data_IF_701351632941
#
_entry.id   IF_701351632941
#
_cell.length_a   1.000
_cell.length_b   1.000
_cell.length_c   1.000
_cell.angle_alpha   90.00
_cell.angle_beta   90.00
_cell.angle_gamma   90.00
#
_symmetry.space_group_name_H-M   'P 1'
#
loop_
_entity.id
_entity.type
_entity.pdbx_description
1 polymer ?
#
# COMPACT_ATOMS: atom_id res chain seq x y z
N UNK A 1 23.96 -25.76 -34.18
CA UNK A 1 24.31 -24.13 -34.18
C UNK A 1 25.98 -23.99 -35.12
N UNK A 2 25.55 -23.35 -35.79
CA UNK A 2 26.59 -22.86 -36.60
C UNK A 2 27.52 -21.40 -36.20
N UNK A 3 26.53 -20.50 -35.87
CA UNK A 3 27.13 -19.25 -35.52
C UNK A 3 26.31 -18.52 -34.59
N UNK A 4 26.98 -18.22 -33.69
CA UNK A 4 26.59 -17.32 -32.92
C UNK A 4 26.97 -15.51 -32.84
N UNK A 5 26.35 -14.88 -33.65
CA UNK A 5 26.17 -13.44 -33.76
C UNK A 5 26.62 -12.37 -33.02
N UNK A 6 25.74 -12.39 -31.66
CA UNK A 6 25.57 -11.71 -30.22
C UNK A 6 26.51 -12.38 -29.28
N UNK A 7 26.82 -10.70 -28.63
CA UNK A 7 27.94 -11.18 -27.17
C UNK A 7 27.22 -10.72 -25.86
N UNK A 8 26.89 -11.44 -24.82
CA UNK A 8 25.99 -10.73 -24.02
C UNK A 8 26.00 -9.27 -23.63
N UNK A 9 24.89 -8.68 -23.61
CA UNK A 9 24.99 -7.00 -23.20
C UNK A 9 24.43 -6.52 -23.93
N UNK A 10 24.26 -6.65 -25.32
CA UNK A 10 23.93 -5.75 -26.39
C UNK A 10 22.59 -5.59 -26.67
N UNK A 11 22.29 -3.96 -26.74
CA UNK A 11 20.69 -3.64 -27.15
C UNK A 11 20.43 -3.88 -28.56
N UNK A 12 19.29 -4.85 -29.12
CA UNK A 12 19.42 -4.83 -30.33
C UNK A 12 17.99 -4.54 -31.26
N UNK A 13 17.91 -4.31 -32.17
CA UNK A 13 16.24 -3.76 -32.68
C UNK A 13 15.60 -4.98 -33.48
N UNK A 14 14.06 -5.05 -33.02
CA UNK A 14 13.63 -6.11 -33.55
C UNK A 14 13.61 -6.38 -35.03
N UNK A 15 13.71 -7.95 -35.17
CA UNK A 15 13.85 -8.42 -36.48
C UNK A 15 15.51 -9.25 -36.45
N UNK A 16 16.09 -8.78 -36.31
CA UNK A 16 18.00 -8.75 -35.93
C UNK A 16 18.07 -10.69 -35.70
N UNK A 17 18.55 -11.30 -36.42
CA UNK A 17 18.98 -12.94 -36.64
C UNK A 17 20.20 -13.27 -35.58
N UNK A 18 19.90 -13.83 -34.24
CA UNK A 18 20.60 -14.61 -33.33
C UNK A 18 21.24 -15.40 -32.95
N UNK A 19 20.75 -16.04 -33.88
CA UNK A 19 21.47 -17.67 -33.69
C UNK A 19 20.85 -18.63 -35.25
N UNK A 20 22.28 -18.91 -35.89
CA UNK A 20 21.65 -20.15 -37.11
C UNK A 20 21.72 -21.34 -37.32
N UNK A 21 20.87 -22.06 -37.40
CA UNK A 21 20.65 -23.97 -37.05
C UNK A 21 20.84 -24.10 -38.53
N UNK A 22 21.65 -25.05 -38.63
CA UNK A 22 22.01 -26.07 -40.13
C UNK A 22 21.58 -27.38 -39.35
N UNK A 23 20.40 -27.84 -40.23
CA UNK A 23 19.91 -29.35 -39.41
C UNK A 23 19.72 -30.11 -40.82
N UNK A 24 20.30 -30.94 -41.41
CA UNK A 24 20.51 -31.81 -42.56
C UNK A 24 19.74 -32.55 -42.24
N UNK A 25 18.63 -33.44 -43.37
CA UNK A 25 17.69 -34.67 -43.03
C UNK A 25 18.22 -35.75 -43.41
N UNK A 26 17.87 -36.68 -42.41
CA UNK A 26 18.39 -37.81 -42.49
C UNK A 26 16.74 -38.92 -42.22
N UNK A 27 16.25 -39.52 -43.90
CA UNK A 27 15.22 -39.96 -43.74
C UNK A 27 15.21 -41.56 -42.79
N UNK A 28 14.29 -42.36 -42.37
CA UNK A 28 13.66 -43.54 -42.67
C UNK A 28 14.99 -44.49 -41.39
N UNK A 29 13.70 -45.01 -40.60
CA UNK A 29 14.12 -46.56 -40.30
C UNK A 29 13.29 -47.21 -39.03
N UNK A 30 12.08 -47.41 -39.25
CA UNK A 30 11.49 -48.09 -38.60
C UNK A 30 12.21 -49.44 -36.94
N UNK A 31 11.48 -49.04 -36.11
CA UNK A 31 10.61 -50.66 -35.04
C UNK A 31 10.18 -50.05 -34.37
N UNK A 32 8.50 -50.47 -33.53
CA UNK A 32 8.11 -50.07 -32.53
C UNK A 32 8.64 -51.43 -31.26
N UNK A 33 8.43 -51.67 -30.05
CA UNK A 33 6.80 -51.70 -29.40
C UNK A 33 7.09 -50.76 -27.95
N UNK A 34 5.85 -51.04 -27.68
CA UNK A 34 5.63 -50.30 -26.36
C UNK A 34 6.00 -51.39 -25.07
N UNK A 35 5.27 -51.27 -23.64
CA UNK A 35 4.42 -51.15 -23.06
C UNK A 35 4.51 -50.56 -21.74
N UNK A 36 2.95 -50.44 -21.82
CA UNK A 36 2.25 -50.01 -20.37
C UNK A 36 3.05 -50.34 -19.17
N UNK A 37 2.80 -49.43 -17.87
CA UNK A 37 2.12 -49.86 -16.72
C UNK A 37 1.88 -48.81 -16.19
N UNK A 38 0.66 -48.83 -15.38
CA UNK A 38 -0.21 -48.08 -14.33
C UNK A 38 0.35 -47.82 -13.41
N UNK A 39 0.24 -46.76 -11.81
CA UNK A 39 -0.69 -46.57 -10.89
C UNK A 39 -0.45 -45.62 -10.51
N UNK A 40 -2.15 -45.45 -9.21
CA UNK A 40 -2.75 -43.92 -8.74
C UNK A 40 -1.73 -44.03 -7.95
N UNK A 41 -2.02 -42.21 -7.45
CA UNK A 41 -1.37 -41.73 -5.90
C UNK A 41 -2.10 -42.14 -4.64
N UNK A 42 -1.30 -41.69 -3.46
CA UNK A 42 -1.98 -41.95 -2.33
C UNK A 42 -2.74 -40.99 -1.90
N UNK A 43 -4.10 -40.77 -1.89
CA UNK A 43 -5.21 -39.30 -0.60
C UNK A 43 -5.13 -40.36 0.53
N UNK A 44 -4.90 -39.43 1.60
CA UNK A 44 -5.95 -39.22 2.98
C UNK A 44 -5.98 -40.11 4.18
N UNK A 45 -5.52 -39.74 5.09
CA UNK A 45 -6.42 -40.34 6.77
C UNK A 45 -5.40 -39.86 7.17
N UNK A 46 -5.60 -39.01 8.28
CA UNK A 46 -6.26 -38.41 9.62
C UNK A 46 -5.56 -39.60 10.75
N UNK A 47 -4.99 -38.71 11.91
CA UNK A 47 -5.32 -39.31 13.32
C UNK A 47 -5.36 -37.91 14.09
N UNK A 48 -5.89 -37.11 14.77
CA UNK A 48 -5.48 -36.90 16.01
C UNK A 48 -5.43 -37.81 17.01
N UNK A 49 -4.66 -37.38 18.38
CA UNK A 49 -5.06 -37.15 19.48
C UNK A 49 -5.05 -36.38 20.56
N UNK A 50 -6.18 -35.90 21.27
CA UNK A 50 -6.49 -35.15 22.39
C UNK A 50 -5.47 -34.59 23.51
N UNK A 51 -5.79 -33.51 24.36
CA UNK A 51 -5.59 -32.51 24.86
C UNK A 51 -5.12 -33.38 26.47
N UNK A 52 -3.70 -32.74 27.09
CA UNK A 52 -3.37 -32.63 28.24
C UNK A 52 -3.05 -31.37 28.72
N UNK A 53 -3.55 -30.53 29.97
CA UNK A 53 -2.49 -29.93 31.09
C UNK A 53 -1.96 -28.79 30.67
N UNK A 54 -2.94 -27.67 31.21
CA UNK A 54 -3.08 -25.97 31.36
C UNK A 54 -2.27 -26.37 32.58
N UNK A 55 -0.48 -25.09 32.97
CA UNK A 55 -0.70 -24.60 33.96
C UNK A 55 -0.81 -23.65 34.23
N UNK A 56 -0.97 -23.35 35.17
CA UNK A 56 -1.30 -22.10 36.52
C UNK A 56 -1.17 -20.88 36.22
N UNK A 57 -2.24 -19.75 36.80
CA UNK A 57 -2.09 -18.42 36.16
C UNK A 57 -1.44 -18.13 37.92
N UNK A 58 -0.70 -17.10 37.70
CA UNK A 58 -0.64 -16.33 39.17
C UNK A 58 -1.27 -15.50 39.68
N UNK A 59 -2.26 -14.87 40.25
CA UNK A 59 -2.78 -13.72 40.55
C UNK A 59 -1.82 -12.84 41.18
N UNK A 60 -1.84 -11.90 40.81
CA UNK A 60 -1.42 -10.44 41.45
C UNK A 60 -2.23 -9.60 41.94
N UNK A 61 -1.54 -9.62 43.42
CA UNK A 61 -2.53 -8.62 44.42
C UNK A 61 -2.79 -6.90 43.74
N UNK A 62 -4.31 -6.66 44.55
CA UNK A 62 -4.35 -5.00 44.17
C UNK A 62 -3.34 -3.98 44.98
N UNK A 63 -2.50 -3.04 44.71
CA UNK A 63 -1.59 -2.01 44.90
C UNK A 63 -2.33 -0.94 44.30
N UNK A 64 -3.14 -0.28 45.03
CA UNK A 64 -3.98 0.72 45.08
C UNK A 64 -2.65 2.05 45.00
N UNK A 65 -2.75 2.53 43.78
CA UNK A 65 -1.96 3.26 43.51
C UNK A 65 -2.92 5.25 43.06
N UNK A 66 -3.19 6.14 43.94
CA UNK A 66 -3.59 7.31 43.91
C UNK A 66 -3.38 7.70 41.91
N UNK A 67 -4.58 7.89 41.59
CA UNK A 67 -4.88 9.08 40.84
C UNK A 67 -4.66 10.31 40.73
N UNK A 68 -3.85 11.21 40.20
CA UNK A 68 -3.47 12.50 39.83
C UNK A 68 -4.04 12.96 39.27
N UNK A 69 -4.70 14.27 38.67
CA UNK A 69 -5.23 14.57 37.72
C UNK A 69 -4.26 14.81 36.56
N UNK A 70 -4.31 14.63 35.46
CA UNK A 70 -4.19 14.89 34.11
C UNK A 70 -2.84 16.37 33.70
N UNK A 71 -1.89 15.69 33.94
CA UNK A 71 -1.22 16.87 33.14
C UNK A 71 -1.36 16.65 31.01
N UNK A 72 -2.07 17.36 30.73
CA UNK A 72 -2.33 17.57 29.17
C UNK A 72 -1.30 17.05 28.77
N UNK A 73 -0.80 16.27 28.02
CA UNK A 73 0.72 16.01 26.96
C UNK A 73 0.20 17.43 26.02
N UNK A 74 1.14 18.39 26.32
CA UNK A 74 1.42 19.03 25.17
C UNK A 74 2.12 18.39 23.97
N UNK A 75 1.94 18.64 22.37
CA UNK A 75 2.38 17.88 21.72
C UNK A 75 4.25 18.33 21.49
N UNK A 76 4.90 17.53 21.13
CA UNK A 76 6.39 18.14 20.99
C UNK A 76 6.53 19.34 20.93
N UNK A 77 6.89 20.43 22.01
CA UNK A 77 7.37 21.24 21.77
C UNK A 77 8.59 21.09 20.62
N UNK A 78 8.96 21.57 19.82
CA UNK A 78 9.71 21.70 18.97
C UNK A 78 10.41 22.61 19.46
N UNK A 79 12.15 22.17 20.05
CA UNK A 79 12.91 23.24 20.75
C UNK A 79 14.08 23.37 19.53
N UNK A 80 13.58 24.13 18.65
CA UNK A 80 14.24 24.94 17.60
C UNK A 80 15.16 25.68 18.79
N UNK A 81 16.79 25.62 19.11
CA UNK A 81 17.83 26.24 19.41
C UNK A 81 17.29 28.26 19.36
N UNK A 82 16.24 28.39 18.85
CA UNK A 82 15.82 29.54 18.83
C UNK A 82 15.87 30.68 20.24
N UNK A 83 16.69 31.56 20.33
CA UNK A 83 16.64 32.40 21.55
C UNK A 83 15.12 33.21 21.22
N UNK A 84 14.34 32.87 22.68
CA UNK A 84 12.95 32.83 22.93
C UNK A 84 12.52 34.61 22.91
N UNK A 85 11.45 34.94 22.06
CA UNK A 85 11.29 36.16 21.15
C UNK A 85 10.95 36.85 22.49
N UNK A 86 11.59 37.96 22.39
CA UNK A 86 11.62 39.00 23.25
C UNK A 86 10.24 39.87 23.06
N UNK A 87 9.18 39.79 24.36
CA UNK A 87 7.59 40.16 23.79
C UNK A 87 6.83 40.33 25.33
N UNK A 88 5.59 41.26 25.02
CA UNK A 88 5.81 41.46 26.57
C UNK A 88 4.21 40.61 26.55
N UNK A 89 3.95 39.96 27.80
CA UNK A 89 3.14 39.09 28.45
C UNK A 89 1.52 39.54 27.49
N UNK A 90 1.10 40.45 27.52
CA UNK A 90 0.21 40.66 26.78
C UNK A 90 -0.06 40.59 25.47
N UNK A 91 0.99 40.22 24.39
CA UNK A 91 1.12 39.83 22.85
C UNK A 91 1.61 38.10 23.38
N UNK A 92 2.34 37.68 23.67
CA UNK A 92 1.89 36.35 24.42
C UNK A 92 0.66 35.88 24.53
N UNK A 93 -0.63 36.45 25.40
CA UNK A 93 -1.48 35.88 25.60
C UNK A 93 -2.42 36.04 23.47
N UNK A 94 -2.68 37.37 23.48
CA UNK A 94 -2.60 37.72 22.03
C UNK A 94 -2.07 36.25 20.99
N UNK A 95 -0.84 36.01 20.87
CA UNK A 95 -0.64 34.84 20.16
C UNK A 95 -1.11 33.60 20.65
N UNK A 96 -1.33 33.55 21.95
CA UNK A 96 -2.25 32.09 21.84
C UNK A 96 -3.67 32.26 21.56
N UNK A 97 -4.12 33.06 21.62
CA UNK A 97 -5.56 33.37 21.42
C UNK A 97 -5.71 33.13 19.72
N UNK A 98 -4.89 33.70 18.99
CA UNK A 98 -4.84 33.40 17.57
C UNK A 98 -4.32 32.52 17.42
N UNK A 99 -3.38 31.36 17.72
CA UNK A 99 -2.70 30.43 17.37
C UNK A 99 -1.49 30.40 16.44
N UNK A 100 -1.28 31.65 17.05
CA UNK A 100 0.30 31.89 16.34
C UNK A 100 1.25 32.14 17.42
N UNK A 101 2.23 30.82 17.13
CA UNK A 101 3.96 30.34 17.68
C UNK A 101 4.49 31.90 17.56
N UNK A 102 5.05 32.24 18.76
CA UNK A 102 5.61 33.99 18.59
C UNK A 102 6.73 33.86 18.81
N UNK A 103 7.43 32.70 19.08
CA UNK A 103 9.03 32.35 18.44
C UNK A 103 9.47 32.16 16.76
N UNK A 104 8.28 32.12 16.49
CA UNK A 104 8.32 32.30 15.15
C UNK A 104 8.16 33.58 14.22
N UNK A 105 7.63 34.67 15.18
CA UNK A 105 7.20 35.91 14.58
C UNK A 105 8.70 36.87 14.77
N UNK A 106 8.85 37.73 13.72
CA UNK A 106 9.88 38.64 13.73
C UNK A 106 9.11 39.61 14.80
N UNK A 107 10.09 40.21 15.23
CA UNK A 107 9.56 41.81 15.69
C UNK A 107 9.98 43.16 15.55
N UNK A 108 9.49 43.85 15.01
CA UNK A 108 9.95 45.37 14.44
C UNK A 108 10.53 46.28 15.69
N UNK A 109 10.06 45.89 16.60
CA UNK A 109 10.07 46.87 17.87
C UNK A 109 11.67 47.45 18.41
N UNK A 110 11.96 48.40 18.84
CA UNK A 110 12.98 48.79 19.62
C UNK A 110 13.52 47.69 20.56
N UNK A 111 15.28 47.20 19.73
CA UNK A 111 15.46 45.94 20.36
C UNK A 111 15.36 44.55 20.13
N UNK A 112 14.06 44.26 19.10
CA UNK A 112 14.01 43.30 18.31
C UNK A 112 12.66 42.21 18.98
N UNK A 113 12.10 43.12 19.64
CA UNK A 113 10.70 43.07 20.58
C UNK A 113 9.39 42.71 19.53
N UNK A 114 8.47 41.57 19.97
CA UNK A 114 7.41 41.69 19.10
C UNK A 114 6.38 42.35 19.50
N UNK A 115 5.74 43.24 18.71
CA UNK A 115 4.74 43.79 18.95
C UNK A 115 2.87 43.25 18.37
N UNK A 116 2.00 43.58 19.25
CA UNK A 116 0.99 43.48 18.95
C UNK A 116 0.52 43.56 17.41
N UNK A 117 1.25 44.28 16.88
CA UNK A 117 1.08 44.77 15.22
C UNK A 117 1.78 43.52 14.59
N UNK A 118 2.80 42.89 15.02
CA UNK A 118 3.68 41.93 14.36
C UNK A 118 2.93 40.79 14.19
N UNK A 119 2.24 40.16 15.40
CA UNK A 119 1.30 38.99 15.56
C UNK A 119 0.34 39.42 14.50
N UNK A 120 -0.24 40.07 14.43
CA UNK A 120 -1.68 40.51 13.26
C UNK A 120 -1.08 40.12 11.77
N UNK A 121 0.18 41.04 11.95
CA UNK A 121 0.79 40.64 10.55
C UNK A 121 1.35 39.27 9.98
N UNK A 122 1.28 38.74 11.42
CA UNK A 122 1.68 37.78 10.74
C UNK A 122 0.68 36.50 10.91
N UNK A 123 -0.27 36.82 11.99
CA UNK A 123 -1.48 35.82 11.39
C UNK A 123 -2.30 35.99 9.78
N UNK A 124 -2.11 37.23 9.30
CA UNK A 124 -2.62 37.88 8.01
C UNK A 124 -1.83 36.70 6.71
N UNK A 125 -0.74 37.20 7.01
CA UNK A 125 0.23 36.37 6.04
C UNK A 125 0.12 35.18 6.21
N UNK A 126 -0.30 34.38 7.33
CA UNK A 126 -0.16 32.81 7.53
C UNK A 126 -1.22 32.10 6.78
N UNK A 127 -2.39 32.63 7.16
CA UNK A 127 -4.20 32.75 6.32
C UNK A 127 -3.72 32.76 4.85
N UNK A 128 -2.89 33.88 4.45
CA UNK A 128 -2.66 33.48 2.57
C UNK A 128 -1.32 32.59 2.57
N UNK A 129 -0.75 32.31 3.13
CA UNK A 129 0.09 31.33 2.87
C UNK A 129 -0.68 29.88 2.88
N UNK A 130 -1.39 29.49 3.91
CA UNK A 130 -2.77 28.51 3.59
C UNK A 130 -3.39 28.45 2.83
N UNK A 131 -3.61 29.61 2.19
CA UNK A 131 -4.34 29.79 0.51
C UNK A 131 -3.46 29.40 -0.84
N UNK A 132 -2.17 28.93 -0.59
CA UNK A 132 -0.93 28.46 -1.15
C UNK A 132 -1.44 27.18 -1.03
N UNK A 133 -1.50 26.42 -2.90
CA UNK A 133 -2.13 24.96 -2.92
C UNK A 133 -0.94 24.15 -1.40
N UNK A 134 -1.40 23.72 -0.54
CA UNK A 134 -0.80 23.49 0.75
C UNK A 134 0.24 22.02 0.33
N UNK A 135 1.64 22.34 0.65
CA UNK A 135 2.51 21.10 0.75
C UNK A 135 2.00 20.38 1.12
N UNK A 136 2.07 18.52 0.32
CA UNK A 136 1.37 17.79 0.85
C UNK A 136 1.87 17.57 2.31
N UNK A 137 0.70 17.03 3.15
CA UNK A 137 0.67 16.72 4.29
C UNK A 137 1.92 16.08 4.52
N UNK A 138 3.28 16.20 5.24
CA UNK A 138 4.36 15.26 5.47
C UNK A 138 3.75 13.46 5.16
N UNK A 139 3.90 12.85 4.58
CA UNK A 139 3.96 11.15 5.14
C UNK A 139 4.37 11.08 6.22
N UNK A 140 3.85 10.22 7.47
CA UNK A 140 4.68 9.57 8.14
C UNK A 140 6.12 8.71 8.14
N UNK A 141 7.14 9.78 8.63
CA UNK A 141 8.55 9.00 8.45
C UNK A 141 8.03 6.87 8.33
N UNK A 142 8.42 6.39 7.11
CA UNK A 142 8.29 4.79 7.42
C UNK A 142 9.57 4.01 8.81
N UNK A 143 9.22 3.58 8.74
CA UNK A 143 9.79 2.77 10.11
C UNK A 143 11.59 2.39 9.63
N UNK A 144 12.16 2.03 10.70
CA UNK A 144 14.00 1.93 9.86
C UNK A 144 13.79 0.11 9.70
N UNK A 145 14.02 0.01 8.19
CA UNK A 145 13.76 -1.60 8.02
C UNK A 145 15.42 -2.46 7.92
N UNK A 146 16.31 -1.55 8.38
CA UNK A 146 17.67 -2.33 8.15
C UNK A 146 17.49 -2.95 9.54
N UNK A 147 16.60 -2.79 10.37
CA UNK A 147 16.24 -3.56 11.93
C UNK A 147 15.71 -4.85 11.75
N UNK A 148 15.32 -5.65 10.28
CA UNK A 148 14.73 -7.00 9.82
C UNK A 148 16.25 -7.51 8.35
N UNK A 149 17.26 -6.80 8.49
CA UNK A 149 18.64 -7.33 7.26
C UNK A 149 18.75 -6.20 6.56
N UNK A 150 19.38 -6.11 5.78
CA UNK A 150 19.95 -5.58 4.74
C UNK A 150 18.92 -4.60 3.83
N UNK A 151 18.87 -3.08 3.22
CA UNK A 151 17.84 -2.69 2.65
C UNK A 151 18.54 -2.23 1.32
N UNK A 152 17.69 -3.00 0.10
CA UNK A 152 17.84 -2.82 -1.07
C UNK A 152 17.09 -1.80 -1.64
N UNK A 153 17.61 0.03 -2.57
CA UNK A 153 16.66 0.58 -2.69
C UNK A 153 16.62 0.17 -4.78
N UNK A 154 15.71 0.01 -4.95
CA UNK A 154 15.16 -0.41 -6.48
C UNK A 154 14.53 1.02 -7.26
N UNK A 155 14.63 1.21 -8.23
CA UNK A 155 13.82 2.04 -9.04
C UNK A 155 12.70 1.99 -9.35
N UNK A 156 11.63 2.74 -9.05
CA UNK A 156 10.44 2.40 -9.74
C UNK A 156 9.89 2.65 -11.14
N UNK A 157 9.79 1.57 -11.74
CA UNK A 157 9.43 1.69 -13.43
C UNK A 157 8.28 2.99 -13.77
N UNK A 158 8.59 3.43 -14.64
CA UNK A 158 7.31 4.43 -15.26
C UNK A 158 6.05 3.95 -15.05
N UNK A 159 5.39 2.56 -15.48
CA UNK A 159 4.12 2.37 -15.10
C UNK A 159 3.94 2.32 -13.55
N UNK A 160 5.25 1.51 -12.71
CA UNK A 160 4.20 1.51 -11.49
C UNK A 160 4.06 2.75 -11.22
N UNK A 161 5.43 3.84 -11.08
CA UNK A 161 5.02 5.45 -10.64
C UNK A 161 3.53 5.79 -11.04
N UNK A 162 3.26 5.53 -11.63
CA UNK A 162 1.75 6.09 -12.78
C UNK A 162 0.82 5.46 -11.80
N UNK A 163 0.77 4.30 -12.18
CA UNK A 163 0.03 3.24 -10.80
C UNK A 163 -0.49 4.31 -9.30
N UNK A 164 0.69 3.94 -8.85
CA UNK A 164 1.16 4.56 -7.34
C UNK A 164 0.77 5.82 -7.49
N UNK A 165 0.70 7.13 -8.03
CA UNK A 165 0.31 8.46 -8.00
C UNK A 165 -1.23 8.57 -8.39
N UNK A 166 -1.93 7.59 -9.71
CA UNK A 166 -3.76 7.07 -9.49
C UNK A 166 -4.03 6.67 -7.95
N UNK A 167 -3.45 5.74 -7.94
CA UNK A 167 -3.93 5.05 -6.45
C UNK A 167 -3.43 5.67 -4.99
N UNK A 168 -2.87 6.92 -4.98
CA UNK A 168 -2.72 7.23 -3.82
C UNK A 168 -3.36 8.52 -3.88
N UNK A 169 -3.82 9.35 -5.09
CA UNK A 169 -5.04 9.89 -5.61
C UNK A 169 -6.67 9.46 -5.09
N UNK A 170 -6.70 8.54 -5.75
CA UNK A 170 -7.93 7.73 -5.26
C UNK A 170 -7.88 7.61 -3.80
N UNK A 171 -7.25 7.01 -2.97
CA UNK A 171 -7.07 7.06 -1.10
C UNK A 171 -7.49 8.15 -0.87
N UNK A 172 -6.57 9.25 -1.15
CA UNK A 172 -7.26 10.65 -0.72
C UNK A 172 -8.28 11.01 -0.77
N UNK A 173 -8.99 10.87 -2.18
CA UNK A 173 -9.99 12.06 -2.66
C UNK A 173 -10.90 11.30 -2.45
N UNK A 174 -11.15 9.97 -2.80
CA UNK A 174 -12.64 9.58 -2.70
C UNK A 174 -12.66 8.35 -0.49
N UNK A 175 -13.76 8.95 -0.30
CA UNK A 175 -14.21 8.11 0.58
C UNK A 175 -14.96 6.66 0.37
N UNK A 176 -14.00 5.80 0.38
CA UNK A 176 -14.07 4.24 0.79
C UNK A 176 -14.74 4.05 1.46
N UNK A 177 -15.79 2.95 1.00
CA UNK A 177 -17.13 2.37 1.48
C UNK A 177 -16.83 1.03 0.83
N UNK A 178 -16.85 -0.03 2.22
CA UNK A 178 -16.72 -1.61 1.34
C UNK A 178 -18.07 -1.91 2.07
N UNK A 179 -18.23 -2.77 1.60
CA UNK A 179 -20.30 -3.40 1.37
C UNK A 179 -19.91 -4.83 1.10
N UNK A 180 -20.13 -5.90 1.91
CA UNK A 180 -20.13 -7.84 1.94
C UNK A 180 -21.11 -8.25 1.73
N UNK A 181 -22.16 -8.96 0.97
CA UNK A 181 -23.03 -9.39 1.07
C UNK A 181 -22.38 -11.00 0.74
N UNK A 182 -24.15 -11.93 0.65
CA UNK A 182 -23.25 -13.13 0.01
C UNK A 182 -24.53 -13.88 -0.25
N UNK A 183 -23.90 -14.21 -1.86
CA UNK A 183 -25.10 -14.67 -2.70
C UNK A 183 -25.15 -16.45 -2.57
N UNK A 184 -26.38 -16.84 -2.83
CA UNK A 184 -25.90 -18.59 -3.39
C UNK A 184 -25.82 -18.56 -4.85
N UNK A 185 -25.05 -19.26 -4.94
CA UNK A 185 -24.67 -19.50 -6.63
C UNK A 185 -25.23 -21.29 -6.54
N UNK A 186 -25.60 -21.83 -6.18
CA UNK A 186 -25.96 -23.47 -6.04
C UNK A 186 -26.40 -23.96 -7.58
N UNK A 187 -28.03 -23.27 -8.12
CA UNK A 187 -28.23 -22.73 -9.43
C UNK A 187 -27.39 -22.46 -10.53
N UNK A 188 -26.64 -21.54 -10.55
CA UNK A 188 -25.64 -20.65 -11.31
C UNK A 188 -24.93 -21.25 -12.10
N UNK A 189 -23.94 -23.04 -10.55
CA UNK A 189 -22.87 -24.22 -10.92
C UNK A 189 -23.72 -25.00 -11.82
N UNK A 190 -25.09 -25.16 -11.63
CA UNK A 190 -25.91 -26.55 -12.32
C UNK A 190 -26.06 -26.08 -13.59
N UNK A 191 -26.07 -24.79 -13.69
CA UNK A 191 -26.24 -23.95 -15.06
C UNK A 191 -24.43 -23.73 -15.86
N UNK A 192 -23.69 -23.70 -15.71
CA UNK A 192 -22.48 -23.83 -15.97
C UNK A 192 -21.32 -25.26 -15.78
N UNK A 193 -22.35 -26.33 -15.02
CA UNK A 193 -21.84 -27.20 -15.22
C UNK A 193 -22.42 -27.98 -16.53
N UNK A 194 -23.48 -27.69 -16.84
CA UNK A 194 -24.32 -28.06 -17.53
C UNK A 194 -23.80 -27.40 -19.29
N UNK A 195 -23.10 -26.22 -19.24
CA UNK A 195 -22.96 -25.29 -20.46
C UNK A 195 -20.85 -26.09 -20.99
N UNK A 196 -20.51 -26.61 -19.80
CA UNK A 196 -19.32 -27.17 -19.82
C UNK A 196 -19.69 -28.43 -20.63
N UNK A 197 -20.44 -29.06 -20.43
CA UNK A 197 -20.74 -30.60 -20.97
C UNK A 197 -20.97 -30.54 -22.38
N UNK A 198 -21.69 -29.40 -22.98
CA UNK A 198 -22.40 -29.33 -24.04
C UNK A 198 -21.08 -28.56 -24.89
N UNK A 199 -20.31 -27.46 -24.19
CA UNK A 199 -19.19 -27.08 -25.42
C UNK A 199 -18.03 -26.85 -24.04
N UNK A 200 -17.41 -27.76 -24.33
CA UNK A 200 -15.87 -28.19 -23.79
C UNK A 200 -14.72 -27.17 -23.98
N UNK A 201 -15.10 -26.59 -25.58
CA UNK A 201 -14.38 -26.23 -26.00
C UNK A 201 -13.83 -24.42 -25.02
N UNK A 202 -15.43 -24.12 -24.75
CA UNK A 202 -15.34 -22.65 -23.91
C UNK A 202 -15.26 -22.52 -22.21
N UNK A 203 -13.67 -21.80 -22.26
CA UNK A 203 -13.71 -21.84 -20.58
C UNK A 203 -14.37 -20.92 -19.59
N UNK A 204 -15.20 -21.42 -19.24
CA UNK A 204 -16.74 -20.73 -18.51
C UNK A 204 -16.08 -20.57 -17.40
N UNK A 205 -15.32 -19.79 -16.68
CA UNK A 205 -15.20 -19.14 -15.44
C UNK A 205 -16.55 -18.38 -14.53
N UNK A 206 -16.45 -18.80 -13.54
CA UNK A 206 -17.15 -17.87 -12.87
C UNK A 206 -16.59 -16.30 -12.77
N UNK A 207 -15.71 -16.08 -13.15
CA UNK A 207 -15.23 -14.67 -13.18
C UNK A 207 -15.77 -13.73 -14.71
N UNK A 208 -16.29 -14.95 -15.60
CA UNK A 208 -16.28 -14.35 -16.83
C UNK A 208 -18.31 -14.05 -16.46
N UNK A 209 -18.87 -14.98 -16.06
CA UNK A 209 -20.56 -14.35 -15.40
C UNK A 209 -20.58 -13.26 -14.65
N UNK A 210 -19.80 -12.78 -13.66
CA UNK A 210 -20.05 -11.84 -12.35
C UNK A 210 -19.74 -10.96 -13.52
N UNK A 211 -18.55 -10.54 -14.61
CA UNK A 211 -18.52 -9.42 -15.22
C UNK A 211 -20.29 -8.93 -15.86
N UNK A 212 -20.60 -10.58 -16.66
CA UNK A 212 -21.93 -10.36 -17.30
C UNK A 212 -23.39 -9.68 -16.15
N UNK A 213 -22.91 -9.99 -14.88
CA UNK A 213 -23.68 -9.83 -14.23
C UNK A 213 -23.80 -8.47 -13.49
N UNK A 214 -22.77 -7.55 -13.86
CA UNK A 214 -22.82 -6.48 -12.83
C UNK A 214 -22.55 -5.45 -14.23
N UNK A 215 -22.36 -6.28 -15.67
CA UNK A 215 -23.08 -5.13 -16.37
C UNK A 215 -24.01 -4.91 -16.69
N UNK A 216 -24.95 -5.75 -16.51
CA UNK A 216 -26.19 -5.97 -16.70
C UNK A 216 -27.23 -5.14 -15.28
N UNK A 217 -26.46 -4.71 -13.90
CA UNK A 217 -26.72 -4.55 -13.00
C UNK A 217 -26.35 -2.98 -12.91
N UNK A 218 -25.10 -2.66 -13.61
CA UNK A 218 -24.93 -1.05 -13.84
C UNK A 218 -25.88 -0.33 -15.06
N UNK A 219 -26.62 -1.28 -15.94
CA UNK A 219 -27.83 -0.61 -16.78
C UNK A 219 -28.58 -0.37 -15.88
N UNK A 220 -29.21 -1.32 -15.03
CA UNK A 220 -30.19 -1.73 -14.56
C UNK A 220 -30.46 -0.02 -13.14
N UNK A 221 -29.10 -0.10 -12.53
CA UNK A 221 -29.17 0.45 -11.58
C UNK A 221 -27.75 2.12 -12.11
N UNK A 222 -27.91 2.60 -12.95
CA UNK A 222 -26.72 3.86 -13.48
C UNK A 222 -26.34 5.14 -11.65
#
# INVERSE_FOLDING_TARGET
ITEIAVTAGTTMAVGATILTLDSAPATGGETAPAPTTSIDPPATTEAAPTPASSPAVPAPTPTSTSVRPGSVSVGPRRETGRRRALAAPSVRKLAREIGVDIDTVTGTDTGGRVSTDDVKTYARQALTRSASPGAPSAAPALPDFSRWGPVEREPMTRVRRTVARRMSQAWQTVAHVTQHDRADVSEFEAVRKTVKKTSPDLPLTVTAFAVAVVAAALKAFP
#
